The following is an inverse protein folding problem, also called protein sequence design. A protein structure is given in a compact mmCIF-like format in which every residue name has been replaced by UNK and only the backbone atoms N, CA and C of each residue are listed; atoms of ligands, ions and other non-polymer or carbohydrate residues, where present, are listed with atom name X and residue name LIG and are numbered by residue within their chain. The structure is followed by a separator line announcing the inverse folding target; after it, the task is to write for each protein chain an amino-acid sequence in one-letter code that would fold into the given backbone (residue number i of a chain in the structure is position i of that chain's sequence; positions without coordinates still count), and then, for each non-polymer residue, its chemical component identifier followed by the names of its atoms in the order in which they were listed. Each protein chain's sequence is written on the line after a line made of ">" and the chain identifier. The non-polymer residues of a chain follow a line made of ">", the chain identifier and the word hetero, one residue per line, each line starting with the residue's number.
data_IF_763000008688
#
_entry.id   IF_763000008688
#
_cell.length_a   1.000
_cell.length_b   1.000
_cell.length_c   1.000
_cell.angle_alpha   90.00
_cell.angle_beta   90.00
_cell.angle_gamma   90.00
#
_symmetry.space_group_name_H-M   'P 1'
#
loop_
_entity.id
_entity.type
_entity.pdbx_description
1 polymer ?
#
# COMPACT_ATOMS: atom_id res chain seq x y z
N UNK A 1 50.53 -3.05 -33.37
CA UNK A 1 49.03 -3.59 -33.36
C UNK A 1 48.21 -4.13 -32.70
N UNK A 2 48.38 -5.39 -32.09
CA UNK A 2 47.35 -5.51 -30.95
C UNK A 2 46.46 -4.71 -29.30
N UNK A 3 47.95 -3.61 -29.52
CA UNK A 3 46.87 -2.39 -28.42
C UNK A 3 46.09 -1.70 -28.61
N UNK A 4 46.22 -0.96 -30.04
CA UNK A 4 45.40 -0.89 -30.88
C UNK A 4 43.69 -1.43 -31.30
N UNK A 5 43.94 -2.19 -31.99
CA UNK A 5 42.69 -3.54 -31.64
C UNK A 5 42.36 -3.02 -30.64
N UNK A 6 43.20 -3.17 -29.49
CA UNK A 6 42.20 -3.43 -27.72
C UNK A 6 41.66 -2.11 -27.63
N UNK A 7 42.19 -0.96 -27.79
CA UNK A 7 41.76 0.34 -27.34
C UNK A 7 40.77 0.83 -28.41
N UNK A 8 40.57 0.27 -29.49
CA UNK A 8 39.26 0.83 -30.51
C UNK A 8 38.05 -0.35 -30.08
N UNK A 9 38.61 -1.54 -29.49
CA UNK A 9 37.21 -1.69 -29.59
C UNK A 9 36.66 -1.49 -28.10
N UNK A 10 37.80 -0.89 -26.65
CA UNK A 10 36.91 -0.95 -25.75
C UNK A 10 36.50 0.44 -26.13
N UNK A 11 36.78 1.45 -26.85
CA UNK A 11 35.99 2.68 -27.36
C UNK A 11 34.91 2.65 -27.83
N UNK A 12 34.60 1.45 -28.61
CA UNK A 12 33.49 0.80 -29.43
C UNK A 12 32.38 0.56 -28.31
N UNK A 13 32.70 -0.11 -27.23
CA UNK A 13 31.93 -0.87 -26.08
C UNK A 13 31.39 0.23 -25.30
N UNK A 14 32.48 1.11 -25.04
CA UNK A 14 32.07 2.04 -23.94
C UNK A 14 30.94 3.20 -24.98
N UNK A 15 30.90 3.27 -26.09
CA UNK A 15 29.96 4.73 -27.00
C UNK A 15 28.60 2.95 -26.99
N UNK A 16 28.76 1.75 -27.60
CA UNK A 16 27.11 1.34 -26.87
C UNK A 16 26.93 1.18 -25.82
N UNK A 17 27.33 0.86 -24.69
CA UNK A 17 26.76 1.38 -23.81
C UNK A 17 26.06 2.19 -23.24
N UNK A 18 26.72 3.20 -23.71
CA UNK A 18 26.11 4.93 -23.16
C UNK A 18 25.08 5.04 -24.08
N UNK A 19 25.34 4.42 -25.60
CA UNK A 19 24.29 5.03 -26.60
C UNK A 19 22.72 4.06 -25.90
N UNK A 20 22.72 2.84 -25.48
CA UNK A 20 22.09 1.81 -24.69
C UNK A 20 21.06 2.61 -23.91
N UNK A 21 21.92 2.87 -23.09
CA UNK A 21 21.44 3.44 -21.55
C UNK A 21 20.68 5.06 -21.64
N UNK A 22 21.15 5.90 -22.67
CA UNK A 22 20.78 7.04 -23.53
C UNK A 22 19.22 6.49 -24.12
N UNK A 23 19.02 5.90 -24.98
CA UNK A 23 17.96 5.33 -25.57
C UNK A 23 16.65 4.80 -24.48
N UNK A 24 17.52 4.31 -23.21
CA UNK A 24 16.29 3.88 -22.32
C UNK A 24 15.59 4.93 -21.43
N UNK A 25 16.07 6.42 -21.31
CA UNK A 25 15.96 7.30 -20.85
C UNK A 25 14.88 8.05 -21.30
N UNK A 26 14.91 7.89 -22.97
CA UNK A 26 14.06 9.06 -23.67
C UNK A 26 12.78 8.15 -23.82
N UNK A 27 12.58 6.71 -23.50
CA UNK A 27 11.18 6.30 -23.65
C UNK A 27 10.40 6.85 -22.69
N UNK A 28 9.47 8.02 -22.85
CA UNK A 28 8.73 8.82 -22.86
C UNK A 28 7.30 7.78 -22.00
N UNK A 29 7.40 8.51 -20.45
CA UNK A 29 6.07 7.98 -19.02
C UNK A 29 4.74 8.36 -19.99
N UNK A 30 4.56 8.77 -21.51
CA UNK A 30 3.55 9.56 -21.95
C UNK A 30 2.53 8.31 -22.70
N UNK A 31 2.99 7.68 -22.83
CA UNK A 31 2.12 6.50 -23.60
C UNK A 31 1.79 4.99 -22.81
N UNK A 32 2.31 4.88 -21.40
CA UNK A 32 1.79 4.16 -20.45
C UNK A 32 0.33 4.96 -20.06
N UNK A 33 -0.02 5.84 -19.71
CA UNK A 33 -1.16 6.02 -19.25
C UNK A 33 -2.65 6.82 -20.22
N UNK A 34 -2.33 6.34 -21.45
CA UNK A 34 -3.17 6.20 -22.15
C UNK A 34 -4.27 4.52 -22.34
N UNK A 35 -3.50 3.20 -22.16
CA UNK A 35 -3.72 2.00 -22.11
C UNK A 35 -4.61 2.21 -20.87
N UNK A 36 -4.42 2.15 -19.80
CA UNK A 36 -5.10 1.93 -18.58
C UNK A 36 -6.29 2.51 -18.54
N UNK A 37 -6.83 3.84 -18.69
CA UNK A 37 -7.86 4.40 -18.71
C UNK A 37 -8.97 3.67 -19.50
N UNK A 38 -9.03 2.61 -20.63
CA UNK A 38 -9.72 2.42 -21.34
C UNK A 38 -10.64 1.13 -21.43
N UNK A 39 -10.19 0.17 -20.12
CA UNK A 39 -10.99 -1.19 -19.90
C UNK A 39 -10.94 -0.95 -18.53
N UNK A 40 -12.30 -0.50 -17.96
CA UNK A 40 -13.00 -1.07 -16.60
C UNK A 40 -13.98 -0.42 -16.94
N UNK A 41 -14.77 -1.71 -17.00
CA UNK A 41 -16.41 -1.97 -17.01
C UNK A 41 -17.07 -1.50 -15.90
N UNK A 42 -17.66 -0.34 -15.32
CA UNK A 42 -18.29 -0.57 -13.66
C UNK A 42 -20.23 -1.09 -14.08
N UNK A 43 -19.45 -2.39 -13.16
CA UNK A 43 -20.78 -3.38 -13.35
C UNK A 43 -22.14 -2.18 -12.91
N UNK A 44 -22.97 -1.31 -13.28
CA UNK A 44 -23.80 -1.16 -12.86
C UNK A 44 -25.19 -1.72 -12.06
N UNK A 45 -24.41 -3.34 -11.46
CA UNK A 45 -25.37 -4.33 -10.77
C UNK A 45 -24.75 -4.13 -9.66
N UNK A 46 -24.11 -3.25 -9.38
CA UNK A 46 -23.74 -3.13 -7.43
C UNK A 46 -25.19 -2.37 -6.65
N UNK A 47 -25.67 -2.89 -6.26
CA UNK A 47 -26.99 -2.44 -5.66
C UNK A 47 -26.48 -2.28 -4.04
N UNK A 48 -26.28 -1.36 -3.54
CA UNK A 48 -26.37 -1.12 -1.98
C UNK A 48 -27.28 -1.75 -1.23
N UNK A 49 -27.01 -2.64 -0.45
CA UNK A 49 -27.74 -2.89 0.20
C UNK A 49 -28.32 -2.26 1.31
N UNK A 50 -29.83 -2.16 1.26
CA UNK A 50 -30.94 -1.00 1.78
C UNK A 50 -30.22 -0.16 3.28
N UNK A 51 -29.81 1.11 2.46
CA UNK A 51 -29.86 1.90 3.72
C UNK A 51 -31.09 1.91 4.42
N UNK A 52 -31.49 1.59 5.60
CA UNK A 52 -32.23 1.91 6.42
C UNK A 52 -31.87 3.19 6.73
N UNK A 53 -33.30 4.56 6.05
CA UNK A 53 -33.23 5.74 5.79
C UNK A 53 -33.61 6.12 7.49
N UNK A 54 -33.73 5.36 8.39
CA UNK A 54 -34.44 6.15 9.82
C UNK A 54 -33.49 6.40 10.66
N UNK A 55 -32.04 6.35 10.09
CA UNK A 55 -30.32 6.78 11.02
C UNK A 55 -30.12 8.23 11.10
N UNK A 56 -31.33 9.10 10.88
CA UNK A 56 -31.11 10.38 10.34
C UNK A 56 -31.92 11.46 11.49
N UNK A 57 -32.13 11.25 12.54
CA UNK A 57 -32.47 11.94 13.97
C UNK A 57 -31.65 11.53 15.13
N UNK A 58 -30.31 11.49 15.45
CA UNK A 58 -29.59 11.97 16.78
C UNK A 58 -28.15 12.36 16.03
N UNK A 59 -27.90 13.58 16.17
CA UNK A 59 -25.70 13.24 15.66
C UNK A 59 -24.99 13.04 17.17
N UNK A 60 -25.49 13.17 18.28
CA UNK A 60 -24.78 12.45 19.19
C UNK A 60 -24.36 11.06 19.03
N UNK A 61 -24.87 10.73 18.36
CA UNK A 61 -24.91 9.13 18.11
C UNK A 61 -23.24 8.39 17.54
N UNK A 62 -22.44 9.80 17.08
CA UNK A 62 -21.39 9.30 16.37
C UNK A 62 -20.50 8.64 17.05
N UNK A 63 -20.06 8.46 18.61
CA UNK A 63 -19.17 7.79 19.57
C UNK A 63 -20.20 6.61 19.82
N UNK A 64 -19.61 5.53 19.25
CA UNK A 64 -20.42 4.45 19.91
C UNK A 64 -19.85 4.35 21.37
N UNK A 65 -20.98 4.15 22.76
CA UNK A 65 -20.33 3.78 23.47
C UNK A 65 -19.68 1.97 23.74
N UNK A 66 -18.67 2.33 24.98
CA UNK A 66 -18.04 1.21 25.50
C UNK A 66 -18.75 0.08 25.97
N UNK A 67 -20.59 0.65 26.20
CA UNK A 67 -21.16 -0.51 26.41
C UNK A 67 -21.92 -0.99 25.25
N UNK A 68 -22.15 -0.29 24.30
CA UNK A 68 -22.73 -0.74 23.01
C UNK A 68 -21.41 -1.42 21.97
N UNK A 69 -20.46 -1.18 22.17
CA UNK A 69 -19.30 -1.62 20.84
C UNK A 69 -19.33 -3.20 21.32
N UNK A 70 -19.13 -3.73 20.35
CA UNK A 70 -19.56 -5.25 20.08
C UNK A 70 -17.59 -5.64 20.21
N UNK A 71 -17.36 -6.86 20.86
CA UNK A 71 -16.40 -7.05 20.98
C UNK A 71 -15.32 -7.55 19.96
N UNK A 72 -13.96 -7.17 19.57
CA UNK A 72 -13.29 -7.12 18.22
C UNK A 72 -13.32 -8.96 18.05
N UNK A 73 -13.20 -9.23 16.58
CA UNK A 73 -13.35 -10.46 16.40
C UNK A 73 -11.81 -11.21 16.68
N UNK A 74 -11.61 -12.49 17.10
CA UNK A 74 -10.34 -13.01 16.40
C UNK A 74 -9.35 -12.68 15.15
N UNK A 75 -8.12 -12.26 15.90
CA UNK A 75 -7.43 -12.50 14.73
C UNK A 75 -7.33 -13.31 13.65
N UNK A 76 -6.86 -12.91 12.06
CA UNK A 76 -7.18 -13.98 11.25
C UNK A 76 -5.64 -14.90 11.92
N UNK A 77 -5.59 -16.23 11.14
CA UNK A 77 -4.63 -17.11 11.09
C UNK A 77 -3.70 -16.65 9.53
N UNK A 78 -2.70 -16.66 9.89
CA UNK A 78 -1.59 -16.49 9.17
C UNK A 78 -0.01 -16.71 9.48
N UNK A 79 0.38 -16.28 8.32
CA UNK A 79 2.30 -15.55 8.67
C UNK A 79 2.25 -14.27 9.23
N UNK A 80 3.16 -14.54 10.01
CA UNK A 80 3.32 -13.60 11.03
C UNK A 80 4.68 -13.28 11.35
N UNK A 81 4.94 -11.45 10.77
CA UNK A 81 6.09 -10.61 11.20
C UNK A 81 6.23 -9.64 11.77
N UNK A 82 7.46 -9.96 12.00
CA UNK A 82 8.47 -9.22 13.40
C UNK A 82 7.80 -9.24 14.78
N UNK A 83 7.19 -10.28 14.61
CA UNK A 83 6.70 -11.14 16.01
C UNK A 83 6.38 -12.66 16.03
N UNK A 84 6.05 -13.44 17.24
CA UNK A 84 5.52 -14.79 17.33
C UNK A 84 3.98 -13.94 17.43
N UNK A 85 2.66 -14.82 16.69
CA UNK A 85 1.44 -14.53 16.68
C UNK A 85 0.68 -14.05 18.20
N UNK A 86 0.35 -13.12 17.71
CA UNK A 86 -0.61 -12.25 18.78
C UNK A 86 -1.86 -12.47 18.71
N UNK A 87 -2.47 -12.13 20.34
CA UNK A 87 -4.03 -13.10 20.74
C UNK A 87 -4.18 -11.44 21.14
N UNK A 88 -6.02 -11.55 20.72
CA UNK A 88 -6.38 -10.20 21.41
C UNK A 88 -7.00 -10.56 22.91
N UNK A 89 -6.66 -11.84 23.52
CA UNK A 89 -6.30 -11.72 25.18
C UNK A 89 -5.11 -11.17 25.59
N UNK A 90 -4.29 -11.44 24.92
CA UNK A 90 -2.65 -10.83 25.49
C UNK A 90 -2.65 -9.87 25.17
N UNK A 91 -3.54 -9.10 24.49
CA UNK A 91 -3.40 -7.14 24.08
C UNK A 91 -4.63 -6.78 24.98
N UNK A 92 -5.07 -7.36 25.48
CA UNK A 92 -6.46 -6.65 27.03
C UNK A 92 -5.58 -5.83 27.71
N UNK A 93 -6.38 -4.49 28.08
CA UNK A 93 -5.36 -3.47 28.96
C UNK A 93 -4.66 -2.67 28.18
N UNK A 94 -4.16 -2.82 27.16
CA UNK A 94 -3.62 -1.80 25.76
C UNK A 94 -4.39 -1.02 24.99
N UNK A 95 -4.02 -0.14 24.70
CA UNK A 95 -5.02 0.24 23.48
C UNK A 95 -4.56 -0.38 21.89
N UNK A 96 -5.24 -0.74 21.60
CA UNK A 96 -4.54 -1.75 20.04
C UNK A 96 -5.35 -0.97 18.78
N UNK A 97 -4.08 -0.47 17.99
CA UNK A 97 -4.68 -0.25 16.83
C UNK A 97 -4.09 -1.21 15.41
N UNK A 98 -5.57 -1.29 14.92
CA UNK A 98 -5.10 -2.28 13.66
C UNK A 98 -5.63 -1.98 12.48
N UNK A 99 -4.20 -1.93 11.62
CA UNK A 99 -4.66 -1.14 10.24
C UNK A 99 -4.25 -2.29 9.03
N UNK A 100 -5.32 -1.94 8.05
CA UNK A 100 -5.29 -3.04 7.30
C UNK A 100 -4.22 -2.79 5.73
N UNK A 101 -3.29 -3.33 4.94
CA UNK A 101 -2.48 -2.79 4.23
C UNK A 101 -1.75 -4.30 3.52
N UNK A 102 -1.52 -3.60 2.05
CA UNK A 102 -1.15 -4.76 1.01
C UNK A 102 -0.19 -4.02 0.60
N UNK A 103 1.11 -4.84 0.38
CA UNK A 103 2.62 -4.38 -0.22
C UNK A 103 2.16 -3.64 -1.88
N UNK A 104 2.96 -2.62 -2.01
CA UNK A 104 2.41 -1.57 -3.04
C UNK A 104 1.53 -0.50 -3.12
N UNK A 105 0.41 -0.79 -2.21
CA UNK A 105 -0.66 0.08 -1.77
C UNK A 105 -0.41 1.36 -2.18
N UNK A 106 -0.38 2.54 -2.66
CA UNK A 106 0.16 3.78 -3.36
C UNK A 106 -0.55 4.54 -1.73
N UNK A 107 -1.93 4.40 -1.61
CA UNK A 107 -2.36 5.40 -0.58
C UNK A 107 -1.85 4.24 1.09
N UNK A 108 -1.78 3.66 1.44
CA UNK A 108 -0.71 2.67 2.54
C UNK A 108 0.50 2.92 2.79
N UNK A 109 1.01 3.38 1.75
CA UNK A 109 2.99 3.60 1.54
C UNK A 109 2.81 5.34 2.24
N UNK A 110 1.34 6.17 1.68
CA UNK A 110 1.20 7.48 2.53
C UNK A 110 0.88 7.46 3.91
N UNK A 111 0.16 6.51 4.67
CA UNK A 111 -0.43 6.56 5.59
C UNK A 111 0.92 5.83 6.94
N UNK A 112 1.94 5.38 6.21
CA UNK A 112 2.94 4.50 7.27
C UNK A 112 3.74 5.21 7.64
N UNK A 113 4.02 6.75 7.17
CA UNK A 113 5.15 7.34 7.99
C UNK A 113 4.56 7.92 9.69
N UNK A 114 3.31 8.13 9.39
CA UNK A 114 2.29 8.62 10.36
C UNK A 114 2.37 7.18 11.65
N UNK A 115 1.72 6.17 11.11
CA UNK A 115 1.40 4.46 11.34
C UNK A 115 3.12 4.66 12.55
N UNK A 116 4.13 4.53 11.52
CA UNK A 116 5.61 4.51 12.39
C UNK A 116 5.83 5.76 13.59
N UNK A 117 5.04 6.76 13.35
CA UNK A 117 5.45 7.82 14.14
C UNK A 117 4.27 7.35 15.49
N UNK A 118 3.35 7.00 15.53
CA UNK A 118 2.43 6.31 16.08
C UNK A 118 3.56 5.22 17.65
N UNK A 119 3.61 3.70 16.68
CA UNK A 119 4.50 3.14 17.32
C UNK A 119 5.26 3.99 18.38
N UNK A 120 6.41 4.55 17.65
CA UNK A 120 7.18 5.53 18.38
C UNK A 120 6.90 5.66 19.55
N UNK A 121 5.92 6.07 19.48
CA UNK A 121 5.29 7.13 20.75
C UNK A 121 4.51 6.43 21.81
N UNK A 122 3.97 5.22 21.57
CA UNK A 122 2.85 4.66 22.52
C UNK A 122 3.40 3.01 22.52
N UNK A 123 3.93 2.64 22.02
CA UNK A 123 4.49 0.94 21.81
C UNK A 123 4.99 0.43 23.30
N UNK A 124 5.08 1.56 24.59
CA UNK A 124 5.77 1.61 25.96
C UNK A 124 4.35 2.03 26.79
#
# INVERSE_FOLDING_TARGET
>A
MKNQVILFGCIALVLAVTFYAGCSRTASSEQVGKAVAAEMPIDEDFVPAEADSTAGADSTDVLISAAKAKAAPPLAEGKWINSEPLTLQGLRGRVTYLEFWTYSCYNCVNTLPTVKSFDKRFRD
#
